data_IF_740909097364
#
_entry.id   IF_740909097364
#
_cell.length_a   1.000
_cell.length_b   1.000
_cell.length_c   1.000
_cell.angle_alpha   90.00
_cell.angle_beta   90.00
_cell.angle_gamma   90.00
#
_symmetry.space_group_name_H-M   'P 1'
#
loop_
_entity.id
_entity.type
_entity.pdbx_description
1 polymer ?
#
# COMPACT_ATOMS: atom_id res chain seq x y z
N UNK A 1 14.75 4.41 -2.47
CA UNK A 1 13.56 3.69 -2.06
C UNK A 1 12.21 4.30 -1.86
N UNK A 2 11.16 3.53 -1.79
CA UNK A 2 10.19 4.26 -1.70
C UNK A 2 10.10 4.38 0.20
N UNK A 3 9.62 5.57 0.46
CA UNK A 3 9.68 6.23 2.11
C UNK A 3 10.76 6.91 1.91
N UNK A 4 11.99 7.13 1.03
CA UNK A 4 13.23 8.00 0.93
C UNK A 4 13.11 9.03 0.11
N UNK A 5 11.98 9.63 -0.97
CA UNK A 5 11.81 10.40 -1.80
C UNK A 5 11.20 11.50 -1.21
N UNK A 6 9.67 11.25 -0.77
CA UNK A 6 8.91 12.16 -0.31
C UNK A 6 8.52 12.38 0.97
N UNK A 7 8.73 13.41 1.44
CA UNK A 7 8.42 14.05 3.31
C UNK A 7 7.89 13.17 4.04
N UNK A 8 6.74 12.91 3.33
CA UNK A 8 5.79 11.96 3.97
C UNK A 8 5.67 10.71 2.96
N UNK A 9 5.57 9.64 3.38
CA UNK A 9 4.70 8.08 2.98
C UNK A 9 3.96 7.36 3.31
N UNK A 10 2.66 7.20 2.88
CA UNK A 10 2.19 6.50 3.50
C UNK A 10 1.94 4.59 2.61
N UNK A 11 1.86 3.96 3.42
CA UNK A 11 1.80 2.14 3.18
C UNK A 11 0.33 1.84 2.97
N UNK A 12 0.13 0.80 2.58
CA UNK A 12 -1.35 0.03 2.91
C UNK A 12 -0.88 -1.71 2.80
N UNK A 13 -1.70 -2.11 3.89
CA UNK A 13 -1.23 -3.12 3.96
C UNK A 13 -2.75 -3.91 3.99
N UNK A 14 -3.82 -3.19 3.17
CA UNK A 14 -5.20 -3.93 3.21
C UNK A 14 -4.86 -5.26 1.74
N UNK A 15 -6.22 -6.15 2.13
CA UNK A 15 -6.02 -7.84 1.64
C UNK A 15 -5.53 -7.47 0.46
N UNK A 16 -5.50 -6.74 -0.58
CA UNK A 16 -5.37 -6.78 -1.62
C UNK A 16 -4.05 -6.56 -2.45
N UNK A 17 -3.14 -5.97 -1.52
CA UNK A 17 -1.25 -5.38 -1.58
C UNK A 17 -0.41 -6.87 -1.46
N UNK A 18 0.53 -6.25 -1.75
CA UNK A 18 1.99 -7.38 -2.34
C UNK A 18 2.20 -8.06 -1.22
N UNK A 19 2.21 -6.96 0.38
CA UNK A 19 2.19 -7.01 1.68
C UNK A 19 1.55 -7.07 1.83
N UNK A 20 -0.01 -8.03 3.12
CA UNK A 20 -1.09 -7.43 3.81
C UNK A 20 -1.20 -7.72 5.23
N UNK A 21 -1.79 -7.17 5.72
CA UNK A 21 -2.24 -7.26 6.95
C UNK A 21 -3.98 -8.03 7.61
N UNK A 22 -4.81 -8.17 6.36
CA UNK A 22 -6.05 -8.23 5.83
C UNK A 22 -6.26 -6.36 5.71
N UNK A 23 -6.62 -5.98 6.84
CA UNK A 23 -6.46 -4.63 6.66
C UNK A 23 -5.45 -3.64 7.64
N UNK A 24 -4.76 -3.04 7.23
CA UNK A 24 -3.67 -1.76 7.81
C UNK A 24 -2.59 -0.96 7.19
N UNK A 25 -2.12 -0.16 7.94
CA UNK A 25 -0.97 0.67 7.17
C UNK A 25 -0.02 1.21 7.80
N UNK A 26 1.31 1.58 7.14
CA UNK A 26 1.88 2.45 7.88
C UNK A 26 2.38 3.75 7.43
N UNK A 27 2.40 4.66 7.58
CA UNK A 27 3.30 6.13 7.90
C UNK A 27 4.29 6.27 8.14
N UNK A 28 5.22 6.72 7.31
CA UNK A 28 6.76 6.78 7.43
C UNK A 28 6.88 8.50 7.05
N UNK A 29 8.16 9.10 7.73
CA UNK A 29 8.61 10.66 7.15
C UNK A 29 9.85 10.24 7.29
N UNK A 30 10.29 11.59 6.21
CA UNK A 30 11.86 11.61 6.06
C UNK A 30 12.36 12.52 7.46
N UNK A 31 13.77 12.52 7.89
CA UNK A 31 14.32 13.60 8.47
C UNK A 31 14.17 14.81 7.61
N UNK A 32 14.11 15.76 9.49
CA UNK A 32 14.17 17.09 8.36
C UNK A 32 14.57 18.23 9.11
N UNK A 33 15.73 18.85 9.18
CA UNK A 33 16.43 20.30 10.08
C UNK A 33 14.27 20.64 10.37
N UNK A 34 13.73 20.91 10.05
CA UNK A 34 12.48 21.93 10.85
C UNK A 34 11.30 21.20 11.54
N UNK A 35 11.90 19.49 11.80
CA UNK A 35 10.93 18.67 12.39
C UNK A 35 11.32 17.79 13.05
N UNK A 36 11.09 17.56 14.11
CA UNK A 36 11.09 17.22 15.66
C UNK A 36 10.74 16.03 15.34
N UNK A 37 11.42 14.74 15.20
CA UNK A 37 10.87 13.42 15.05
C UNK A 37 10.41 13.01 16.08
N UNK A 38 10.39 13.36 17.76
CA UNK A 38 10.01 12.90 18.77
C UNK A 38 8.55 13.70 18.76
N UNK A 39 7.91 14.75 18.00
CA UNK A 39 6.92 15.89 18.07
C UNK A 39 5.94 15.24 16.94
N UNK A 40 6.86 14.51 15.85
CA UNK A 40 6.36 13.75 14.97
C UNK A 40 5.41 12.31 15.13
N UNK A 41 6.21 11.75 15.81
CA UNK A 41 5.85 10.26 16.17
C UNK A 41 4.62 10.51 17.51
N UNK A 42 4.44 11.52 18.71
CA UNK A 42 3.78 11.89 19.51
C UNK A 42 2.43 12.46 18.48
N UNK A 43 2.50 12.65 17.65
CA UNK A 43 1.82 13.47 16.51
C UNK A 43 0.63 12.09 15.91
N UNK A 44 1.65 11.13 15.16
CA UNK A 44 0.95 9.80 14.87
C UNK A 44 0.41 9.28 15.80
N UNK A 45 0.93 9.40 17.00
CA UNK A 45 0.31 8.16 18.34
C UNK A 45 -1.25 8.58 18.71
N UNK A 46 -1.08 10.37 18.60
CA UNK A 46 -2.18 11.35 19.14
C UNK A 46 -3.67 10.92 17.86
N UNK A 47 -2.79 10.85 16.81
CA UNK A 47 -4.03 10.78 15.38
C UNK A 47 -4.46 9.44 15.25
N UNK A 48 -3.45 8.46 15.72
CA UNK A 48 -4.14 7.43 15.84
C UNK A 48 -5.11 6.97 17.10
N UNK A 49 -4.79 7.05 17.93
CA UNK A 49 -5.42 6.39 19.13
C UNK A 49 -6.41 7.71 20.14
N UNK A 50 -7.51 8.11 19.40
CA UNK A 50 -8.42 9.00 20.05
C UNK A 50 -7.75 10.28 20.77
N UNK A 51 -6.34 10.91 20.06
CA UNK A 51 -6.48 11.97 20.83
C UNK A 51 -5.47 11.47 22.47
N UNK A 52 -5.18 10.60 22.88
CA UNK A 52 -4.93 10.21 24.06
C UNK A 52 -3.43 10.56 24.48
N UNK A 53 -3.09 10.88 25.38
CA UNK A 53 -2.03 11.24 25.75
C UNK A 53 -0.69 9.83 26.05
N UNK A 54 -1.40 9.08 26.81
CA UNK A 54 -1.20 7.51 26.54
C UNK A 54 -1.22 6.34 25.94
N UNK A 55 -0.55 5.11 25.60
CA UNK A 55 -0.41 4.32 24.78
C UNK A 55 -1.32 3.24 25.91
N UNK A 56 -2.17 1.65 25.89
CA UNK A 56 -1.65 1.09 26.49
C UNK A 56 -0.62 0.81 27.34
N UNK A 57 0.13 0.27 27.13
CA UNK A 57 1.56 0.21 27.23
C UNK A 57 1.84 1.03 28.40
N UNK A 58 1.79 1.90 28.14
CA UNK A 58 2.37 3.38 29.16
C UNK A 58 1.13 3.16 30.37
N UNK A 59 -0.07 3.09 30.47
CA UNK A 59 -1.26 2.69 31.12
C UNK A 59 -0.83 1.82 32.38
N UNK A 60 -0.41 0.43 31.92
CA UNK A 60 0.02 -0.69 32.57
C UNK A 60 1.17 -0.63 33.32
N UNK A 61 1.74 0.33 33.49
CA UNK A 61 2.82 0.85 34.67
C UNK A 61 2.04 1.14 35.74
N UNK A 62 2.79 0.73 36.81
CA UNK A 62 2.22 0.99 37.96
C UNK A 62 1.96 2.76 38.64
N UNK A 63 0.71 2.80 38.85
CA UNK A 63 0.39 4.10 39.10
C UNK A 63 0.17 4.78 38.09
N UNK A 64 -0.11 4.95 36.63
CA UNK A 64 0.07 5.12 35.56
C UNK A 64 -1.96 5.04 34.94
N UNK A 65 -2.68 5.06 35.55
CA UNK A 65 -3.65 4.97 34.81
C UNK A 65 -4.29 5.96 34.02
N UNK A 66 -3.80 7.35 34.57
CA UNK A 66 -4.26 9.10 34.26
C UNK A 66 -3.80 8.86 32.94
N UNK A 67 -4.89 9.56 31.74
CA UNK A 67 -4.33 9.95 31.11
C UNK A 67 -4.96 10.90 30.60
N UNK A 68 -4.67 11.97 29.67
CA UNK A 68 -5.77 12.59 29.13
C UNK A 68 -6.31 12.70 27.45
N UNK A 69 -7.51 13.28 26.72
CA UNK A 69 -7.92 13.72 25.75
C UNK A 69 -7.59 14.62 25.13
N UNK A 70 -6.31 15.25 24.79
CA UNK A 70 -6.26 16.76 24.55
C UNK A 70 -6.87 16.90 22.92
N UNK A 71 -7.34 16.04 22.33
CA UNK A 71 -8.08 16.60 20.89
C UNK A 71 -9.03 15.21 20.26
N UNK A 72 -10.10 15.58 19.59
CA UNK A 72 -10.71 15.26 19.30
C UNK A 72 -9.94 14.01 18.01
N UNK A 73 -9.63 12.27 17.76
CA UNK A 73 -8.54 12.03 16.40
C UNK A 73 -8.98 10.88 16.47
N UNK A 74 -8.75 10.01 15.60
CA UNK A 74 -9.18 8.35 15.47
C UNK A 74 -8.59 7.50 16.07
N UNK A 75 -9.54 6.47 15.71
CA UNK A 75 -9.04 4.71 16.78
C UNK A 75 -8.57 4.17 14.98
N UNK A 76 -7.25 4.16 14.78
CA UNK A 76 -6.82 3.61 13.48
C UNK A 76 -5.56 2.78 14.08
N UNK A 77 -5.33 2.30 15.16
CA UNK A 77 -4.10 2.20 15.56
C UNK A 77 -4.05 0.28 14.95
N UNK A 78 -3.15 -0.43 14.72
CA UNK A 78 -3.20 -1.54 14.34
C UNK A 78 -3.21 -2.49 15.64
N UNK A 79 -4.30 -3.18 15.75
CA UNK A 79 -4.29 -4.40 16.59
C UNK A 79 -2.98 -5.64 16.24
N UNK A 80 -2.64 -6.27 17.55
CA UNK A 80 -1.52 -6.99 17.51
C UNK A 80 -1.61 -8.04 16.78
N UNK A 81 -3.04 -8.65 16.16
CA UNK A 81 -3.49 -9.74 15.66
C UNK A 81 -3.30 -9.66 14.22
N UNK A 82 -3.00 -8.24 13.97
CA UNK A 82 -2.81 -8.06 12.50
C UNK A 82 -1.36 -7.76 12.11
N UNK A 83 -0.42 -6.95 13.40
CA UNK A 83 0.71 -7.12 13.39
C UNK A 83 1.38 -8.40 13.32
N UNK A 84 0.83 -9.38 13.58
CA UNK A 84 1.55 -10.68 13.99
C UNK A 84 1.50 -11.50 12.25
N UNK A 85 0.55 -10.64 11.80
CA UNK A 85 0.45 -11.27 10.19
C UNK A 85 1.69 -10.50 9.06
N UNK A 86 1.72 -9.31 9.77
CA UNK A 86 2.59 -8.13 8.89
C UNK A 86 4.10 -9.09 9.05
N UNK A 87 4.61 -9.16 10.10
CA UNK A 87 5.69 -9.90 10.39
C UNK A 87 6.22 -10.83 9.63
N UNK A 88 5.18 -11.90 9.91
CA UNK A 88 5.34 -13.34 9.16
C UNK A 88 5.03 -12.82 7.44
N UNK A 89 4.20 -11.59 6.78
CA UNK A 89 4.11 -11.33 5.29
C UNK A 89 5.63 -10.75 5.04
N UNK A 90 6.21 -9.95 5.57
CA UNK A 90 7.77 -9.28 5.79
C UNK A 90 8.55 -10.44 5.20
N UNK A 91 8.54 -11.51 6.76
CA UNK A 91 9.66 -12.36 6.11
C UNK A 91 9.59 -13.12 5.14
N UNK A 92 8.21 -13.14 4.12
CA UNK A 92 8.16 -13.53 2.60
C UNK A 92 8.22 -12.89 1.99
N UNK A 93 8.72 -11.33 2.06
CA UNK A 93 7.98 -10.40 1.07
C UNK A 93 8.89 -10.74 -0.19
N UNK A 94 10.05 -10.91 -0.15
CA UNK A 94 10.92 -10.75 -1.09
C UNK A 94 10.73 -11.58 -2.00
N UNK A 95 10.38 -13.08 -1.60
CA UNK A 95 9.87 -14.35 -2.65
C UNK A 95 9.22 -14.13 -3.33
N UNK A 96 7.92 -13.24 -2.67
CA UNK A 96 6.69 -12.51 -3.22
C UNK A 96 6.82 -11.72 -4.35
N UNK A 97 7.84 -10.77 -4.23
CA UNK A 97 8.35 -9.66 -5.01
C UNK A 97 8.84 -10.48 -6.23
N UNK A 98 9.67 -11.96 -5.89
CA UNK A 98 10.58 -12.20 -7.15
C UNK A 98 9.40 -12.98 -8.32
N UNK A 99 8.12 -13.84 -7.38
CA UNK A 99 7.40 -14.39 -7.78
C UNK A 99 6.72 -13.74 -9.00
N UNK A 100 5.99 -12.02 -8.95
CA UNK A 100 5.62 -10.92 -9.24
C UNK A 100 6.63 -10.70 -10.47
N UNK A 101 7.99 -10.74 -10.08
CA UNK A 101 8.91 -10.12 -11.05
C UNK A 101 8.73 -11.25 -12.27
N UNK A 102 8.82 -12.34 -12.11
CA UNK A 102 8.91 -13.29 -13.15
C UNK A 102 7.47 -13.43 -13.93
N UNK A 103 6.58 -13.60 -13.16
CA UNK A 103 5.23 -13.53 -14.05
C UNK A 103 4.91 -12.12 -15.26
N UNK A 104 5.71 -11.02 -14.34
CA UNK A 104 5.85 -9.78 -15.09
C UNK A 104 6.88 -9.94 -16.59
N UNK A 105 7.85 -10.59 -16.29
CA UNK A 105 8.50 -11.18 -17.52
C UNK A 105 7.53 -12.00 -18.47
N UNK A 106 7.23 -13.35 -18.13
CA UNK A 106 5.99 -13.87 -19.07
C UNK A 106 5.10 -12.81 -19.51
N UNK A 107 4.76 -12.46 -19.29
CA UNK A 107 3.53 -11.57 -19.58
C UNK A 107 3.91 -10.40 -20.67
N UNK A 108 5.32 -9.72 -20.38
CA UNK A 108 6.34 -9.14 -21.41
C UNK A 108 6.69 -9.64 -22.44
N UNK A 109 7.04 -11.37 -22.32
CA UNK A 109 7.19 -11.94 -23.49
C UNK A 109 5.95 -12.31 -24.36
N UNK A 110 5.36 -12.88 -24.04
CA UNK A 110 3.65 -13.07 -24.50
C UNK A 110 2.93 -12.34 -25.38
N UNK A 111 3.17 -10.95 -24.76
CA UNK A 111 2.22 -9.77 -25.49
C UNK A 111 2.71 -8.88 -25.80
N UNK A 112 4.10 -9.36 -26.23
CA UNK A 112 5.37 -8.08 -26.83
C UNK A 112 4.85 -7.78 -28.23
N UNK A 113 4.20 -8.89 -28.85
CA UNK A 113 3.97 -8.29 -30.06
C UNK A 113 2.07 -8.03 -30.24
N UNK A 114 1.94 -7.89 -29.09
CA UNK A 114 -0.13 -7.11 -29.34
C UNK A 114 0.13 -5.92 -29.13
N UNK A 115 -0.81 -4.94 -29.71
CA UNK A 115 -1.28 -3.39 -30.07
C UNK A 115 -1.70 -2.81 -28.97
N UNK A 116 -0.96 -3.63 -27.60
CA UNK A 116 -1.13 -2.90 -26.11
C UNK A 116 -0.09 -2.22 -25.95
N UNK A 117 -0.01 -1.17 -24.95
CA UNK A 117 0.82 -0.44 -24.03
C UNK A 117 1.23 -1.14 -22.34
N UNK A 118 1.89 -1.85 -22.14
CA UNK A 118 2.06 -1.72 -20.87
C UNK A 118 3.09 -0.97 -20.02
N UNK A 119 2.69 -1.05 -18.24
CA UNK A 119 4.11 -0.76 -17.84
C UNK A 119 5.68 -0.99 -17.71
N UNK A 120 6.83 -0.07 -17.82
CA UNK A 120 8.10 -0.66 -17.56
C UNK A 120 8.04 -1.14 -15.76
N UNK A 121 8.09 -2.06 -15.56
CA UNK A 121 8.22 -2.49 -14.29
C UNK A 121 9.94 -2.25 -13.77
N UNK A 122 10.60 -2.20 -14.36
CA UNK A 122 12.35 -2.01 -14.29
C UNK A 122 13.22 -1.73 -15.43
N UNK A 123 13.97 -0.97 -14.98
CA UNK A 123 14.94 -0.35 -16.01
C UNK A 123 16.05 -0.21 -14.74
N UNK A 124 16.96 0.58 -15.78
CA UNK A 124 18.57 0.98 -15.17
C UNK A 124 18.03 1.66 -13.12
N UNK A 125 17.21 2.64 -13.50
CA UNK A 125 16.92 3.73 -12.16
C UNK A 125 15.60 3.13 -11.52
N UNK A 126 14.89 2.14 -11.76
CA UNK A 126 13.58 1.71 -10.64
C UNK A 126 13.60 0.17 -11.03
N UNK A 127 13.16 0.09 -9.93
CA UNK A 127 12.54 -1.09 -9.85
C UNK A 127 10.94 -1.23 -9.04
N UNK A 128 9.86 -1.39 -9.72
CA UNK A 128 8.30 -1.54 -9.11
C UNK A 128 8.28 -2.91 -8.47
N UNK A 129 7.41 -2.68 -7.61
CA UNK A 129 6.53 -3.49 -6.76
C UNK A 129 6.06 -4.48 -6.96
N UNK A 130 5.56 -4.52 -8.50
CA UNK A 130 4.86 -5.33 -9.43
C UNK A 130 3.32 -5.47 -8.85
N UNK A 131 2.74 -5.00 -8.03
CA UNK A 131 1.83 -5.07 -7.63
C UNK A 131 0.62 -4.76 -8.64
N UNK A 132 0.42 -4.55 -9.46
CA UNK A 132 -0.54 -4.56 -10.84
C UNK A 132 0.45 -4.38 -12.16
N UNK A 133 -0.26 -5.51 -13.39
CA UNK A 133 0.20 -5.64 -14.39
C UNK A 133 -0.84 -4.43 -15.28
N UNK A 134 -0.66 -3.38 -15.22
CA UNK A 134 -1.41 -2.65 -16.58
C UNK A 134 -1.40 -2.96 -18.17
N UNK A 135 -2.91 -3.08 -18.91
CA UNK A 135 -2.18 -3.17 -20.04
C UNK A 135 -3.08 -2.00 -20.61
N UNK A 136 -2.79 -1.15 -21.33
CA UNK A 136 -3.29 -0.12 -22.35
C UNK A 136 -3.75 -0.39 -23.84
N UNK A 137 -4.87 -0.34 -24.24
CA UNK A 137 -5.57 -0.35 -25.82
C UNK A 137 -5.33 0.94 -26.30
N UNK A 138 -4.20 0.93 -27.19
CA UNK A 138 -3.48 2.78 -28.20
C UNK A 138 -5.19 2.30 -28.96
N UNK A 139 -5.68 3.38 -29.13
CA UNK A 139 -6.74 4.06 -30.08
C UNK A 139 -8.02 3.66 -29.45
N UNK A 140 -8.33 2.83 -28.37
CA UNK A 140 -9.62 2.52 -28.52
C UNK A 140 -10.17 3.00 -27.48
N UNK A 141 -11.84 3.21 -27.43
CA UNK A 141 -12.24 3.72 -26.36
C UNK A 141 -12.85 2.63 -25.79
N UNK A 142 -14.11 3.58 -24.77
CA UNK A 142 -14.36 2.53 -23.60
C UNK A 142 -15.37 1.69 -23.90
N UNK A 143 -15.74 1.81 -24.56
CA UNK A 143 -16.65 0.78 -25.25
C UNK A 143 -15.73 -0.78 -25.72
N UNK A 144 -14.41 -0.62 -26.08
CA UNK A 144 -13.87 -1.61 -26.42
C UNK A 144 -13.09 -2.01 -24.97
N UNK A 145 -12.32 -0.86 -24.51
CA UNK A 145 -12.41 -1.52 -22.95
C UNK A 145 -12.92 -2.48 -22.31
N UNK A 146 -14.86 -2.43 -22.40
CA UNK A 146 -15.74 -2.96 -21.78
C UNK A 146 -15.87 -4.06 -22.02
N UNK A 147 -15.84 -4.14 -23.39
CA UNK A 147 -16.19 -5.62 -24.30
C UNK A 147 -15.28 -6.58 -23.54
N UNK A 148 -13.46 -5.91 -23.85
CA UNK A 148 -12.79 -6.61 -23.47
C UNK A 148 -12.74 -7.10 -22.00
N UNK A 149 -13.11 -6.49 -21.08
CA UNK A 149 -13.36 -6.78 -19.78
C UNK A 149 -14.54 -7.90 -19.23
N UNK A 150 -15.14 -7.54 -20.07
CA UNK A 150 -16.19 -9.14 -19.93
C UNK A 150 -16.21 -10.11 -20.33
N UNK A 151 -15.24 -9.92 -21.68
CA UNK A 151 -14.85 -11.40 -22.33
C UNK A 151 -14.23 -11.81 -21.47
N UNK A 152 -12.95 -10.95 -20.89
CA UNK A 152 -12.10 -11.81 -19.81
C UNK A 152 -13.16 -12.78 -18.45
N UNK A 153 -13.62 -11.97 -18.26
CA UNK A 153 -14.67 -12.59 -17.28
C UNK A 153 -15.14 -13.70 -17.73
N UNK A 154 -15.58 -13.77 -18.81
CA UNK A 154 -16.64 -14.98 -19.36
C UNK A 154 -14.97 -16.19 -19.86
N UNK A 155 -14.09 -15.59 -19.89
CA UNK A 155 -12.37 -16.64 -19.73
C UNK A 155 -12.32 -17.06 -18.37
N UNK A 156 -12.94 -17.06 -17.04
CA UNK A 156 -12.25 -17.32 -16.02
C UNK A 156 -11.22 -16.10 -15.82
N UNK A 157 -11.08 -14.97 -16.29
CA UNK A 157 -10.25 -14.06 -15.97
C UNK A 157 -10.77 -12.77 -15.38
N UNK A 158 -10.26 -12.86 -13.77
CA UNK A 158 -10.90 -11.19 -13.84
C UNK A 158 -10.21 -10.17 -13.56
N UNK A 159 -10.43 -9.48 -14.66
CA UNK A 159 -9.69 -7.94 -14.33
C UNK A 159 -10.44 -7.01 -13.64
N UNK A 160 -10.10 -5.95 -13.60
CA UNK A 160 -10.18 -4.73 -13.12
C UNK A 160 -9.65 -3.56 -13.79
N UNK A 161 -10.96 -2.49 -14.01
CA UNK A 161 -10.26 -1.12 -14.39
C UNK A 161 -9.73 -0.15 -13.46
N UNK A 162 -8.53 0.53 -13.63
CA UNK A 162 -8.07 1.16 -12.52
C UNK A 162 -7.90 3.08 -13.09
N UNK A 163 -8.65 3.28 -12.52
CA UNK A 163 -9.73 3.80 -12.03
C UNK A 163 -10.80 4.93 -12.21
N UNK A 164 -11.71 4.62 -11.67
CA UNK A 164 -12.50 6.22 -11.72
C UNK A 164 -11.77 7.44 -10.98
N UNK A 165 -11.14 8.35 -11.93
CA UNK A 165 -10.87 9.11 -10.95
C UNK A 165 -11.71 9.91 -10.15
N UNK A 166 -10.90 10.36 -8.80
CA UNK A 166 -12.09 11.40 -7.66
C UNK A 166 -12.98 12.05 -8.20
N UNK A 167 -12.02 13.53 -9.44
CA UNK A 167 -12.37 14.44 -9.45
C UNK A 167 -13.70 14.39 -10.82
N UNK A 168 -14.62 13.30 -10.51
CA UNK A 168 -15.42 13.38 -11.62
C UNK A 168 -17.10 13.70 -11.10
#
# INVERSE_FOLDING_TARGET
MCGEIADFTNFSFHAVKNMTTAEGGAAVHRPHEWLDEDDIYKQYMLLSLHGQTKDAYQKNKVASWEYDVVDTQYKCNMPDILAALGVVQLQRYEKILERRHELIRVYNEEFKDLPIQVLNHCDENHRSSGHLYFVRFIGKDDEYRNKFYNMMAENGVMCNVHFKPLPM
#
